data_IF_742377904519
#
_entry.id   IF_742377904519
#
_cell.length_a   1.000
_cell.length_b   1.000
_cell.length_c   1.000
_cell.angle_alpha   90.00
_cell.angle_beta   90.00
_cell.angle_gamma   90.00
#
_symmetry.space_group_name_H-M   'P 1'
#
loop_
_entity.id
_entity.type
_entity.pdbx_description
1 polymer ?
#
# COMPACT_ATOMS: atom_id res chain seq x y z
N UNK A 1 22.09 -21.19 -3.12
CA UNK A 1 22.71 -19.99 -2.52
C UNK A 1 23.86 -20.27 -2.14
N UNK A 2 24.33 -21.13 -0.71
CA UNK A 2 25.59 -21.00 -0.15
C UNK A 2 26.83 -21.40 -0.94
N UNK A 3 26.81 -22.50 -2.09
CA UNK A 3 27.95 -23.21 -2.78
C UNK A 3 28.38 -22.19 -3.82
N UNK A 4 27.78 -21.40 -4.12
CA UNK A 4 27.90 -19.98 -4.95
C UNK A 4 27.63 -18.92 -4.12
N UNK A 5 28.05 -18.52 -3.31
CA UNK A 5 27.93 -17.64 -1.83
C UNK A 5 28.57 -17.43 -1.11
N UNK A 6 29.81 -18.85 -0.67
CA UNK A 6 30.04 -19.25 0.53
C UNK A 6 30.74 -18.06 1.62
N UNK A 7 30.69 -16.88 1.11
CA UNK A 7 30.78 -15.53 2.02
C UNK A 7 29.41 -15.51 2.96
N UNK A 8 28.02 -15.85 2.72
CA UNK A 8 26.86 -15.35 3.11
C UNK A 8 27.13 -16.40 4.28
N UNK A 9 27.77 -17.73 4.41
CA UNK A 9 27.67 -18.53 5.40
C UNK A 9 28.23 -18.30 6.41
N UNK A 10 26.81 -18.67 7.91
CA UNK A 10 26.94 -18.30 8.97
C UNK A 10 26.54 -16.93 9.11
N UNK A 11 26.43 -15.82 8.66
CA UNK A 11 25.92 -14.42 8.52
C UNK A 11 24.05 -14.57 9.09
N UNK A 12 23.82 -13.65 9.46
CA UNK A 12 22.49 -13.52 9.94
C UNK A 12 21.65 -12.65 8.76
N UNK A 13 20.55 -13.24 8.58
CA UNK A 13 19.18 -12.65 7.94
C UNK A 13 19.55 -11.05 7.29
N UNK A 14 19.61 -10.62 8.39
CA UNK A 14 19.73 -9.06 8.08
C UNK A 14 21.35 -8.99 7.60
N UNK A 15 22.34 -9.23 7.94
CA UNK A 15 23.63 -9.57 7.55
C UNK A 15 23.46 -9.46 6.11
N UNK A 16 22.93 -10.56 5.54
CA UNK A 16 22.62 -10.91 4.24
C UNK A 16 22.08 -10.37 3.52
N UNK A 17 21.00 -9.53 3.71
CA UNK A 17 19.84 -8.17 3.59
C UNK A 17 20.80 -7.23 3.19
N UNK A 18 21.89 -6.81 3.86
CA UNK A 18 22.95 -5.41 3.52
C UNK A 18 23.74 -6.23 2.00
N UNK A 19 24.67 -7.37 2.31
CA UNK A 19 24.82 -7.74 1.27
C UNK A 19 24.25 -7.79 -0.09
N UNK A 20 23.22 -8.37 -0.07
CA UNK A 20 22.10 -7.83 -1.17
C UNK A 20 22.26 -6.47 -1.70
N UNK A 21 22.06 -5.26 -0.12
CA UNK A 21 21.94 -3.92 -1.05
C UNK A 21 23.02 -3.37 -1.50
N UNK A 22 24.63 -3.98 -0.62
CA UNK A 22 25.46 -3.40 -1.24
C UNK A 22 26.21 -3.88 -2.51
N UNK A 23 25.71 -4.83 -2.89
CA UNK A 23 25.73 -5.64 -3.87
C UNK A 23 24.99 -5.15 -5.13
N UNK A 24 23.77 -4.24 -4.84
CA UNK A 24 22.70 -3.68 -5.98
C UNK A 24 23.21 -2.36 -6.27
N UNK A 25 23.12 -1.61 -4.71
CA UNK A 25 23.75 -0.06 -4.76
C UNK A 25 25.39 -0.01 -5.41
N UNK A 26 26.24 -0.91 -5.41
CA UNK A 26 27.79 -0.85 -6.41
C UNK A 26 27.69 -0.92 -7.61
N UNK A 27 26.67 -1.64 -8.36
CA UNK A 27 25.93 -1.62 -9.45
C UNK A 27 25.68 -0.45 -9.77
N UNK A 28 25.45 1.04 -8.93
CA UNK A 28 25.09 1.92 -9.57
C UNK A 28 23.49 2.03 -9.38
N UNK A 29 22.75 1.55 -8.96
CA UNK A 29 21.34 1.00 -9.00
C UNK A 29 20.81 1.46 -7.15
N UNK A 30 19.40 2.16 -8.07
CA UNK A 30 18.35 2.77 -6.70
C UNK A 30 18.16 1.52 -5.81
N UNK A 31 17.68 1.78 -4.32
CA UNK A 31 16.92 0.53 -3.75
C UNK A 31 15.74 1.58 -3.45
N UNK A 32 14.77 0.94 -3.19
CA UNK A 32 13.58 1.30 -2.83
C UNK A 32 13.60 0.01 -1.60
N UNK A 33 13.52 0.28 0.06
CA UNK A 33 13.08 -0.95 0.95
C UNK A 33 11.60 -1.05 1.03
N UNK A 34 11.26 -2.21 0.64
CA UNK A 34 9.57 -2.65 1.03
C UNK A 34 9.40 -3.44 2.01
N UNK A 35 8.85 -3.19 3.27
CA UNK A 35 8.25 -3.63 3.85
C UNK A 35 6.66 -4.39 4.09
N UNK A 36 7.07 -5.26 3.23
CA UNK A 36 6.33 -6.17 2.43
C UNK A 36 5.31 -7.26 3.49
N UNK A 37 6.15 -8.01 4.67
CA UNK A 37 5.24 -8.49 5.65
C UNK A 37 6.14 -8.86 6.95
N UNK A 38 5.06 -9.17 8.03
CA UNK A 38 5.85 -9.12 8.97
C UNK A 38 6.58 -10.60 9.12
N UNK A 39 6.08 -11.23 9.16
CA UNK A 39 6.44 -12.92 8.69
C UNK A 39 7.21 -13.37 7.18
N UNK A 40 7.73 -14.37 7.60
CA UNK A 40 8.79 -15.28 6.80
C UNK A 40 7.68 -16.30 5.88
N UNK A 41 6.59 -15.65 5.16
CA UNK A 41 5.87 -16.61 4.44
C UNK A 41 5.27 -15.71 3.14
N UNK A 42 4.62 -16.59 2.14
CA UNK A 42 3.89 -15.28 0.89
C UNK A 42 2.70 -15.01 1.21
N UNK A 43 2.68 -13.51 0.39
CA UNK A 43 1.51 -12.79 0.68
C UNK A 43 0.25 -12.87 -0.66
N UNK A 44 -0.68 -12.23 -1.17
CA UNK A 44 -1.42 -11.22 -0.40
C UNK A 44 -2.91 -11.76 -0.45
N UNK A 45 -3.28 -12.34 0.47
CA UNK A 45 -4.68 -12.92 0.52
C UNK A 45 -5.42 -12.35 1.60
N UNK A 46 -6.66 -12.33 1.51
CA UNK A 46 -7.28 -11.55 3.06
C UNK A 46 -7.31 -12.20 4.58
N UNK A 47 -6.52 -13.27 4.66
CA UNK A 47 -6.18 -14.07 5.20
C UNK A 47 -4.63 -14.50 6.05
N UNK A 48 -3.77 -14.18 5.31
CA UNK A 48 -2.25 -13.98 5.68
C UNK A 48 -1.96 -13.77 6.87
N UNK A 49 -3.15 -12.76 7.81
CA UNK A 49 -2.68 -11.98 8.72
C UNK A 49 -1.72 -10.85 9.00
N UNK A 50 -1.64 -10.53 7.11
CA UNK A 50 -0.57 -9.54 6.89
C UNK A 50 -1.12 -8.34 5.98
N UNK A 51 -2.55 -8.18 6.48
CA UNK A 51 -3.34 -7.04 5.76
C UNK A 51 -2.96 -5.57 5.97
N UNK A 52 -2.66 -5.56 7.46
CA UNK A 52 -2.32 -4.47 7.94
C UNK A 52 -0.59 -4.19 8.14
N UNK A 53 -0.71 -2.80 9.10
CA UNK A 53 -0.09 -2.25 9.93
C UNK A 53 0.43 -2.72 10.93
N UNK A 54 0.25 -4.05 11.30
CA UNK A 54 0.19 -4.63 12.53
C UNK A 54 -0.78 -6.00 12.44
N UNK A 55 -0.19 -6.84 13.35
CA UNK A 55 -0.99 -8.43 13.25
C UNK A 55 -1.33 -8.66 14.15
N UNK A 56 -1.42 -10.23 14.99
CA UNK A 56 -1.85 -10.51 16.60
C UNK A 56 -0.63 -10.73 17.17
N UNK A 57 0.78 -11.06 16.74
CA UNK A 57 1.78 -11.16 16.78
C UNK A 57 2.94 -9.76 16.99
N UNK A 58 2.75 -8.45 16.29
CA UNK A 58 3.41 -7.49 15.92
C UNK A 58 2.15 -5.96 16.18
N UNK A 59 2.58 -5.30 17.09
CA UNK A 59 1.98 -4.26 17.03
C UNK A 59 2.66 -3.10 16.49
N UNK A 60 1.60 -2.19 16.29
CA UNK A 60 2.27 -0.83 15.00
C UNK A 60 3.31 -0.29 15.38
N UNK A 61 3.58 -0.52 16.93
CA UNK A 61 4.71 0.45 17.25
C UNK A 61 5.82 -0.55 17.15
N UNK A 62 5.82 -1.59 16.78
CA UNK A 62 7.10 -3.09 16.18
C UNK A 62 7.18 -2.39 14.89
N UNK A 63 6.36 -2.31 13.99
CA UNK A 63 6.39 -2.01 12.25
C UNK A 63 7.11 -0.31 12.57
N UNK A 64 6.62 0.70 13.63
CA UNK A 64 7.06 2.01 13.52
C UNK A 64 8.55 1.97 14.13
N UNK A 65 9.12 0.94 15.04
CA UNK A 65 10.31 0.98 15.40
C UNK A 65 11.07 -0.33 14.00
N UNK A 66 10.78 -0.70 13.57
CA UNK A 66 11.13 -1.45 12.26
C UNK A 66 11.56 -0.66 10.93
N UNK A 67 10.66 0.29 11.15
CA UNK A 67 10.65 0.97 9.77
C UNK A 67 12.04 2.30 10.10
N UNK A 68 11.97 2.76 11.52
CA UNK A 68 13.31 3.82 11.91
C UNK A 68 14.53 2.79 12.31
N UNK A 69 14.39 1.66 12.37
CA UNK A 69 15.40 0.98 12.19
C UNK A 69 16.33 0.82 11.22
N UNK A 70 15.94 0.30 9.93
CA UNK A 70 16.10 0.11 8.51
C UNK A 70 16.51 1.94 7.70
N UNK A 71 15.79 3.15 8.21
CA UNK A 71 16.06 4.36 7.96
C UNK A 71 17.16 4.64 8.47
N UNK A 72 17.95 4.14 9.58
CA UNK A 72 18.77 4.91 9.91
C UNK A 72 19.94 3.59 9.93
N UNK A 73 19.71 2.51 9.86
CA UNK A 73 20.92 1.51 9.07
C UNK A 73 21.50 1.87 7.66
N UNK A 74 19.80 2.15 6.81
CA UNK A 74 20.86 2.93 5.49
C UNK A 74 20.99 4.28 5.07
N UNK A 75 21.00 4.81 6.33
CA UNK A 75 21.17 6.63 6.08
C UNK A 75 22.47 6.84 5.44
N UNK A 76 23.06 6.27 5.54
CA UNK A 76 24.43 7.11 4.66
C UNK A 76 24.65 6.17 3.09
N UNK A 77 23.89 5.22 2.75
CA UNK A 77 24.08 4.68 1.54
C UNK A 77 22.62 5.66 1.12
N UNK A 78 23.83 6.65 -0.33
CA UNK A 78 22.75 7.40 -1.09
C UNK A 78 22.18 7.01 -2.59
N UNK A 79 22.23 5.33 -2.58
CA UNK A 79 21.24 4.90 -3.57
C UNK A 79 19.98 4.00 -2.83
N UNK A 80 20.17 4.26 -1.14
CA UNK A 80 18.92 3.62 -0.60
C UNK A 80 18.05 4.88 -0.43
N UNK A 81 17.22 4.88 -1.77
CA UNK A 81 16.33 6.33 -1.90
C UNK A 81 15.54 6.24 -1.02
N UNK A 82 14.71 5.71 -1.00
CA UNK A 82 13.34 5.66 -0.56
C UNK A 82 12.93 4.07 0.68
N UNK A 83 11.72 4.44 1.51
CA UNK A 83 11.36 3.68 2.07
C UNK A 83 9.61 3.53 1.81
N UNK A 84 9.33 2.63 1.63
CA UNK A 84 8.11 1.78 1.22
C UNK A 84 7.67 0.94 2.38
N UNK A 85 6.40 2.03 3.01
CA UNK A 85 6.65 1.94 4.58
C UNK A 85 5.62 0.58 4.80
N UNK A 86 4.46 -0.09 3.97
CA UNK A 86 3.73 -0.96 3.78
C UNK A 86 3.18 -1.57 2.80
N UNK A 87 3.63 -2.92 2.24
CA UNK A 87 3.18 -3.52 1.01
C UNK A 87 1.57 -3.57 1.07
N UNK A 88 1.11 -3.37 -0.14
CA UNK A 88 -0.48 -3.61 -0.20
C UNK A 88 -1.08 -3.57 0.92
N UNK A 89 -1.75 -2.25 1.79
CA UNK A 89 -2.90 -2.49 2.87
C UNK A 89 -3.95 -2.63 1.98
N UNK A 90 -4.66 -3.96 2.83
CA UNK A 90 -5.60 -4.37 2.50
C UNK A 90 -6.51 -5.36 3.63
N UNK A 91 -7.77 -5.39 3.07
CA UNK A 91 -9.21 -6.31 3.90
C UNK A 91 -8.16 -7.62 4.97
N UNK A 92 -7.87 -7.82 6.12
CA UNK A 92 -7.79 -8.51 6.78
C UNK A 92 -9.06 -9.07 7.67
N UNK A 93 -9.26 -10.09 7.37
CA UNK A 93 -10.68 -11.19 7.86
C UNK A 93 -9.56 -12.33 9.09
N UNK A 94 -10.22 -11.63 10.44
CA UNK A 94 -9.39 -12.10 11.29
C UNK A 94 -10.16 -13.63 12.00
N UNK A 95 -9.81 -14.75 12.40
CA UNK A 95 -10.52 -15.87 12.89
C UNK A 95 -11.68 -15.43 13.46
N UNK A 96 -12.90 -15.74 13.01
CA UNK A 96 -14.08 -15.41 13.74
C UNK A 96 -15.08 -14.80 12.89
N UNK A 97 -14.57 -14.48 11.56
CA UNK A 97 -15.22 -13.58 10.35
C UNK A 97 -15.33 -12.16 10.47
N UNK A 98 -14.75 -11.43 11.44
CA UNK A 98 -14.60 -10.07 11.46
C UNK A 98 -13.39 -9.46 10.39
N UNK A 99 -13.61 -8.73 9.63
CA UNK A 99 -13.21 -8.08 8.34
C UNK A 99 -12.56 -6.97 9.26
N UNK A 100 -11.27 -6.53 9.42
CA UNK A 100 -10.52 -5.47 9.10
C UNK A 100 -10.09 -4.71 8.19
N UNK A 101 -10.23 -3.34 7.46
CA UNK A 101 -10.67 -2.23 6.42
C UNK A 101 -9.73 -1.47 6.84
N UNK A 102 -8.39 -0.92 5.88
CA UNK A 102 -8.18 0.05 6.09
C UNK A 102 -8.55 0.73 4.99
N UNK A 103 -9.07 1.93 5.69
CA UNK A 103 -9.17 3.07 4.56
C UNK A 103 -8.59 4.64 5.06
N UNK A 104 -8.63 5.35 4.40
CA UNK A 104 -8.03 6.50 3.92
C UNK A 104 -9.22 7.71 4.80
N UNK A 105 -8.82 7.79 5.96
CA UNK A 105 -9.18 9.37 6.60
C UNK A 105 -10.23 8.84 7.45
N UNK A 106 -10.47 7.72 7.87
CA UNK A 106 -11.89 7.56 8.67
C UNK A 106 -11.70 6.48 9.48
N UNK A 107 -11.38 6.76 10.98
CA UNK A 107 -11.89 4.89 11.90
C UNK A 107 -13.31 5.05 12.41
N UNK A 108 -13.85 4.21 12.17
CA UNK A 108 -15.13 3.88 12.95
C UNK A 108 -15.32 2.52 13.21
N UNK A 109 -15.88 2.34 14.37
CA UNK A 109 -16.62 1.25 15.17
C UNK A 109 -18.11 0.98 14.74
N UNK A 110 -18.47 2.05 14.33
CA UNK A 110 -20.03 1.46 13.65
C UNK A 110 -20.54 0.35 12.93
N UNK A 111 -19.44 -0.05 12.19
CA UNK A 111 -19.85 -1.60 11.22
C UNK A 111 -19.52 -3.00 11.91
N UNK A 112 -18.97 -2.52 13.39
CA UNK A 112 -18.68 -3.57 13.95
C UNK A 112 -19.84 -4.91 14.15
N UNK A 113 -20.84 -4.10 14.41
CA UNK A 113 -22.05 -4.98 14.74
C UNK A 113 -22.53 -5.60 13.09
N UNK A 114 -21.66 -5.61 12.30
CA UNK A 114 -22.35 -6.19 11.07
C UNK A 114 -20.78 -6.67 10.74
N UNK A 115 -20.01 -7.02 11.52
CA UNK A 115 -18.48 -7.91 11.36
C UNK A 115 -17.45 -7.18 10.60
N UNK A 116 -17.68 -5.84 10.39
CA UNK A 116 -16.48 -4.83 9.93
C UNK A 116 -16.00 -3.75 10.80
N UNK A 117 -14.30 -3.80 11.04
CA UNK A 117 -13.86 -2.78 12.23
C UNK A 117 -13.23 -2.10 10.76
N UNK A 118 -13.01 -0.53 10.87
CA UNK A 118 -12.80 0.10 9.25
C UNK A 118 -11.48 0.92 10.78
N UNK A 119 -10.35 1.03 10.27
CA UNK A 119 -8.81 1.52 10.81
C UNK A 119 -8.26 2.42 9.21
N UNK A 120 -7.64 3.74 10.13
CA UNK A 120 -6.97 4.93 8.93
C UNK A 120 -5.95 4.36 9.09
N UNK A 121 -5.79 4.15 8.18
CA UNK A 121 -4.61 3.92 7.25
C UNK A 121 -3.70 5.48 6.63
N UNK A 122 -4.32 6.60 6.13
CA UNK A 122 -3.68 7.90 6.49
C UNK A 122 -3.25 8.22 7.58
N UNK A 123 -3.30 7.80 8.51
CA UNK A 123 -2.96 7.85 10.15
C UNK A 123 -2.05 7.12 10.25
N UNK A 124 -2.08 6.08 10.08
CA UNK A 124 -0.82 4.96 10.15
C UNK A 124 -0.25 5.37 8.86
N UNK A 125 0.08 5.63 7.90
CA UNK A 125 1.09 6.02 6.66
C UNK A 125 1.40 7.15 7.19
N UNK A 126 0.95 8.57 7.75
CA UNK A 126 1.69 9.89 8.31
C UNK A 126 2.23 9.21 9.40
N UNK A 127 2.16 8.33 10.20
CA UNK A 127 3.10 7.41 11.44
C UNK A 127 4.34 6.94 11.17
N UNK A 128 3.92 6.51 10.26
CA UNK A 128 5.28 5.57 8.71
C UNK A 128 6.19 6.29 8.70
N UNK A 129 5.78 7.45 8.01
CA UNK A 129 6.65 8.47 7.27
C UNK A 129 7.02 9.02 8.08
N UNK A 130 6.61 9.30 9.73
CA UNK A 130 7.64 10.46 10.81
C UNK A 130 8.05 9.57 11.08
N UNK A 131 8.11 8.05 11.43
CA UNK A 131 9.25 6.73 11.86
C UNK A 131 10.10 6.97 10.98
N UNK A 132 10.12 7.10 9.14
CA UNK A 132 11.56 7.00 8.87
C UNK A 132 12.13 8.02 9.09
N UNK A 133 11.68 9.19 8.98
CA UNK A 133 12.27 10.18 9.02
C UNK A 133 13.28 10.34 10.51
N UNK A 134 12.18 9.73 11.48
CA UNK A 134 13.53 9.64 12.38
C UNK A 134 14.89 9.37 12.77
N UNK A 135 14.84 7.92 11.58
CA UNK A 135 15.89 7.21 11.32
C UNK A 135 16.84 8.27 9.92
N UNK A 136 15.76 8.95 9.38
CA UNK A 136 16.62 9.05 8.29
C UNK A 136 16.22 10.91 7.42
N UNK A 137 16.31 11.77 8.30
CA UNK A 137 15.62 12.82 8.25
C UNK A 137 15.26 13.54 6.62
N UNK A 138 16.09 13.25 5.56
CA UNK A 138 16.50 13.50 4.09
C UNK A 138 15.57 12.23 3.46
N UNK A 139 15.06 10.68 3.78
CA UNK A 139 14.27 9.59 3.08
C UNK A 139 13.43 10.25 2.50
N UNK A 140 13.24 9.86 1.11
CA UNK A 140 11.82 9.59 0.77
C UNK A 140 11.28 8.29 1.46
N UNK A 141 9.60 8.85 1.10
CA UNK A 141 8.80 7.89 1.52
C UNK A 141 7.70 7.12 0.84
N UNK A 142 7.79 6.59 0.43
CA UNK A 142 6.52 5.61 -0.53
C UNK A 142 5.59 5.02 -0.24
N UNK A 143 4.28 5.56 -0.06
CA UNK A 143 2.51 5.29 0.63
C UNK A 143 1.88 4.93 -0.48
N UNK A 144 1.80 3.66 -0.34
CA UNK A 144 0.87 2.52 -1.36
C UNK A 144 -0.42 2.65 -0.93
N UNK A 145 -1.56 2.82 -1.96
CA UNK A 145 -2.50 3.08 -1.65
C UNK A 145 -3.69 1.61 -0.78
N UNK A 146 -4.55 2.30 -0.62
CA UNK A 146 -5.17 0.80 0.04
C UNK A 146 -5.77 0.18 -0.70
N UNK A 147 -6.52 -1.43 -0.52
CA UNK A 147 -7.30 -2.29 -1.38
C UNK A 147 -6.25 -2.83 -1.75
N UNK A 148 -5.33 -3.52 -1.53
CA UNK A 148 -4.14 -3.97 -2.47
C UNK A 148 -3.21 -2.68 -3.18
N UNK A 149 -2.67 -1.88 -2.74
CA UNK A 149 -2.43 -0.79 -3.40
C UNK A 149 -3.07 -0.09 -4.24
N UNK A 150 -4.15 -0.64 -4.83
CA UNK A 150 -5.13 -0.62 -6.11
C UNK A 150 -5.45 0.77 -6.07
N UNK A 151 -6.04 1.29 -4.73
CA UNK A 151 -6.72 2.99 -4.88
C UNK A 151 -5.65 3.69 -3.81
N UNK A 152 -5.18 4.58 -4.56
CA UNK A 152 -5.27 6.12 -4.33
C UNK A 152 -6.74 7.15 -4.17
N UNK A 153 -7.21 6.64 -3.87
CA UNK A 153 -8.89 7.53 -3.98
C UNK A 153 -8.94 8.22 -2.57
N UNK A 154 -8.78 10.08 -2.72
CA UNK A 154 -8.49 10.83 -1.24
C UNK A 154 -7.16 11.57 -0.90
N UNK A 155 -5.79 10.88 -1.59
CA UNK A 155 -4.69 11.19 -1.00
C UNK A 155 -4.54 12.43 -1.43
N UNK A 156 -5.57 13.23 -2.58
CA UNK A 156 -5.01 14.34 -3.11
C UNK A 156 -6.11 15.52 -2.12
N UNK A 157 -7.46 15.07 -1.62
CA UNK A 157 -8.51 15.37 -0.75
C UNK A 157 -7.98 15.65 0.83
N UNK A 158 -7.01 14.63 1.33
CA UNK A 158 -6.63 14.14 2.21
C UNK A 158 -5.27 13.86 2.56
N UNK A 159 -4.32 14.48 2.56
CA UNK A 159 -2.84 14.47 2.09
C UNK A 159 -2.34 14.20 3.84
N UNK A 160 -1.04 13.46 4.19
CA UNK A 160 -0.76 13.25 5.50
C UNK A 160 -1.06 14.21 6.17
N UNK A 161 -1.41 13.68 7.37
CA UNK A 161 -1.10 14.81 8.93
C UNK A 161 0.57 14.49 9.24
N UNK A 162 1.00 15.78 8.48
CA UNK A 162 2.08 16.31 9.04
C UNK A 162 2.24 17.85 9.79
N UNK A 163 3.04 18.05 10.61
CA UNK A 163 2.75 19.68 10.96
C UNK A 163 3.73 20.79 10.21
N UNK A 164 5.13 20.25 8.97
CA UNK A 164 5.41 20.51 8.32
C UNK A 164 5.13 20.44 6.71
N UNK A 165 4.20 21.48 5.79
CA UNK A 165 3.92 20.66 4.90
C UNK A 165 4.85 20.74 3.71
N UNK A 166 6.27 21.01 4.05
CA UNK A 166 7.46 20.72 3.28
C UNK A 166 8.06 19.50 3.06
N UNK A 167 7.43 19.05 4.14
CA UNK A 167 7.18 17.23 3.90
C UNK A 167 6.79 16.62 3.00
N UNK A 168 5.78 16.81 2.57
CA UNK A 168 4.75 16.42 1.49
C UNK A 168 5.40 16.18 -0.07
N UNK A 169 6.67 16.81 0.60
CA UNK A 169 7.32 16.63 -0.78
C UNK A 169 8.66 15.71 -0.92
N UNK A 170 8.54 14.89 0.00
CA UNK A 170 9.13 13.46 0.33
C UNK A 170 8.44 12.63 0.09
N UNK A 171 7.20 12.13 -0.02
CA UNK A 171 6.12 11.51 -0.34
C UNK A 171 6.59 11.36 -1.64
N UNK A 172 6.31 9.83 -2.06
CA UNK A 172 5.72 9.23 -3.09
C UNK A 172 4.97 8.52 -2.81
N UNK A 173 3.56 8.45 -3.49
CA UNK A 173 2.41 7.81 -3.64
C UNK A 173 2.57 6.49 -4.53
N UNK A 174 2.00 4.92 -4.03
CA UNK A 174 2.47 3.99 -4.84
C UNK A 174 1.12 3.27 -5.04
N UNK A 175 1.16 2.78 -6.23
CA UNK A 175 -0.14 1.75 -7.39
C UNK A 175 0.21 0.46 -7.20
N UNK A 176 -0.54 -0.52 -7.25
CA UNK A 176 -0.13 -2.12 -8.06
C UNK A 176 -1.19 -2.30 -9.14
N UNK A 177 -0.71 -2.25 -10.42
CA UNK A 177 -1.78 -2.18 -11.50
C UNK A 177 -1.57 -3.57 -12.29
N UNK A 178 -2.55 -4.25 -11.85
CA UNK A 178 -2.76 -5.71 -12.61
C UNK A 178 -4.15 -5.72 -13.26
N UNK A 179 -4.39 -6.82 -14.46
CA UNK A 179 -5.24 -6.61 -15.06
C UNK A 179 -6.81 -7.14 -14.52
N UNK A 180 -7.29 -7.43 -12.92
CA UNK A 180 -7.90 -7.39 -12.29
C UNK A 180 -8.11 -6.35 -11.62
N UNK A 181 -7.21 -5.13 -11.43
CA UNK A 181 -7.94 -3.74 -11.29
C UNK A 181 -8.15 -2.45 -12.12
N UNK A 182 -8.58 -1.69 -11.60
CA UNK A 182 -9.46 -0.46 -12.10
C UNK A 182 -8.03 0.36 -12.81
N UNK A 183 -8.09 0.91 -14.45
CA UNK A 183 -7.06 2.18 -14.69
C UNK A 183 -7.07 3.19 -14.64
N UNK A 184 -8.63 3.31 -14.03
CA UNK A 184 -9.04 4.67 -13.30
C UNK A 184 -8.31 5.40 -12.26
N UNK A 185 -7.81 4.36 -11.61
CA UNK A 185 -7.13 5.43 -10.27
C UNK A 185 -5.60 5.29 -10.41
N UNK A 186 -4.85 4.93 -11.79
CA UNK A 186 -3.96 5.29 -12.68
C UNK A 186 -3.95 6.32 -12.73
N UNK A 187 -5.08 6.33 -13.55
CA UNK A 187 -5.14 7.56 -14.51
C UNK A 187 -5.66 9.01 -13.66
N UNK A 188 -6.27 8.72 -12.46
CA UNK A 188 -6.69 9.99 -11.93
C UNK A 188 -5.54 10.53 -10.98
N UNK A 189 -4.37 9.71 -10.41
CA UNK A 189 -3.44 10.08 -9.94
C UNK A 189 -2.50 10.66 -10.21
N UNK A 190 -2.35 10.88 -11.92
CA UNK A 190 -1.76 11.79 -12.71
C UNK A 190 -2.57 13.58 -12.69
N UNK A 191 -3.58 13.29 -12.21
CA UNK A 191 -4.11 14.96 -12.81
C UNK A 191 -3.75 16.31 -12.35
N UNK A 192 -3.26 16.18 -11.18
CA UNK A 192 -3.30 17.38 -10.07
C UNK A 192 -1.94 17.59 -9.90
N UNK A 193 -1.07 17.28 -10.34
CA UNK A 193 0.75 17.17 -10.24
C UNK A 193 1.12 17.63 -8.34
N UNK A 194 0.19 16.89 -7.96
CA UNK A 194 0.25 17.10 -6.06
C UNK A 194 1.58 16.35 -5.15
N UNK A 195 1.83 14.66 -6.00
CA UNK A 195 2.82 14.24 -5.74
C UNK A 195 3.51 13.34 -6.92
N UNK A 196 4.82 12.94 -7.13
CA UNK A 196 4.69 11.88 -7.91
C UNK A 196 4.14 10.31 -7.48
N UNK A 197 3.49 9.68 -8.44
CA UNK A 197 3.57 8.25 -8.67
C UNK A 197 3.81 7.45 -9.02
N UNK A 198 4.31 6.47 -8.37
CA UNK A 198 4.75 5.39 -8.91
C UNK A 198 4.53 3.82 -8.72
N UNK A 199 4.49 3.22 -10.16
CA UNK A 199 3.80 1.96 -10.12
C UNK A 199 4.62 0.73 -9.83
N UNK A 200 4.16 0.58 -8.24
CA UNK A 200 5.63 -0.43 -7.18
C UNK A 200 5.07 -1.55 -8.07
N UNK A 201 4.17 -2.08 -8.06
CA UNK A 201 4.74 -3.40 -9.08
C UNK A 201 3.21 -3.25 -10.17
N UNK A 202 3.58 -4.12 -11.51
CA UNK A 202 2.95 -4.77 -12.37
C UNK A 202 3.49 -5.72 -13.35
N UNK A 203 2.65 -6.60 -13.47
CA UNK A 203 3.14 -8.08 -14.41
C UNK A 203 1.91 -8.28 -15.09
N UNK A 204 2.83 -9.20 -16.06
CA UNK A 204 1.55 -9.89 -16.84
C UNK A 204 2.16 -11.18 -17.76
N UNK A 205 1.46 -12.49 -17.43
CA UNK A 205 1.68 -13.89 -17.47
C UNK A 205 2.10 -14.18 -19.40
N UNK A 206 1.17 -12.98 -20.23
CA UNK A 206 1.07 -13.13 -21.64
C UNK A 206 1.63 -12.06 -22.15
N UNK A 207 2.15 -11.92 -23.08
CA UNK A 207 2.05 -10.64 -24.03
C UNK A 207 0.64 -10.74 -25.21
N UNK A 208 -0.12 -8.92 -24.94
CA UNK A 208 -1.01 -8.77 -25.77
C UNK A 208 -2.37 -9.74 -25.99
N UNK A 209 -2.17 -10.67 -24.48
CA UNK A 209 -3.37 -11.78 -23.84
C UNK A 209 -4.76 -10.94 -23.53
N UNK A 210 -4.33 -9.83 -22.74
CA UNK A 210 -5.32 -8.69 -22.28
C UNK A 210 -5.07 -7.26 -23.00
N UNK A 211 -6.17 -6.92 -23.26
CA UNK A 211 -6.25 -5.34 -23.98
C UNK A 211 -5.96 -4.36 -22.84
N UNK A 212 -5.98 -4.74 -21.82
CA UNK A 212 -5.46 -3.86 -20.30
C UNK A 212 -3.99 -3.83 -20.54
N UNK A 213 -3.38 -4.92 -20.67
CA UNK A 213 -1.72 -4.66 -20.67
C UNK A 213 -1.05 -3.70 -21.75
N UNK A 214 -1.66 -3.83 -23.00
CA UNK A 214 -1.24 -2.99 -24.44
C UNK A 214 -1.63 -1.74 -23.99
N UNK A 215 -3.30 -1.52 -23.25
CA UNK A 215 -3.55 -0.22 -22.84
C UNK A 215 -2.62 0.51 -21.61
N UNK A 216 -2.07 -0.02 -20.45
CA UNK A 216 -1.19 0.26 -19.64
C UNK A 216 0.04 0.35 -19.72
N UNK A 217 0.93 -0.65 -20.98
CA UNK A 217 1.93 0.28 -21.62
C UNK A 217 1.95 1.09 -22.21
N UNK A 218 1.14 1.34 -23.12
CA UNK A 218 1.10 2.69 -23.91
C UNK A 218 0.50 4.18 -22.57
N UNK A 219 0.23 3.87 -21.82
CA UNK A 219 -0.04 4.89 -20.42
C UNK A 219 1.00 4.89 -19.86
N UNK A 220 1.70 3.95 -19.84
CA UNK A 220 3.15 4.38 -18.83
C UNK A 220 3.97 4.73 -20.44
N UNK A 221 3.89 4.84 -21.30
CA UNK A 221 5.06 5.27 -22.50
C UNK A 221 4.64 7.22 -22.56
N UNK A 222 3.29 7.43 -22.73
CA UNK A 222 2.22 8.78 -22.87
C UNK A 222 2.74 9.26 -22.02
N UNK A 223 2.39 9.03 -20.44
CA UNK A 223 2.81 10.07 -19.03
C UNK A 223 3.88 9.83 -18.58
N UNK A 224 5.42 8.89 -18.82
CA UNK A 224 6.68 8.67 -18.77
C UNK A 224 6.58 7.89 -17.08
N UNK A 225 5.46 7.12 -16.98
CA UNK A 225 5.16 6.78 -15.77
C UNK A 225 6.69 5.63 -14.99
N UNK A 226 6.99 6.11 -13.83
CA UNK A 226 8.02 5.60 -12.75
C UNK A 226 7.03 3.67 -12.43
N UNK A 227 8.05 2.70 -12.84
CA UNK A 227 7.27 1.72 -12.78
C UNK A 227 8.20 0.66 -11.81
N UNK A 228 7.89 -0.52 -11.36
CA UNK A 228 8.88 -1.71 -10.88
C UNK A 228 7.89 -2.73 -11.67
N UNK A 229 8.78 -4.15 -12.59
CA UNK A 229 8.55 -5.05 -12.62
C UNK A 229 8.32 -5.83 -11.76
N UNK A 230 6.49 -6.77 -11.22
CA UNK A 230 6.63 -7.85 -10.52
C UNK A 230 6.39 -9.14 -11.03
N UNK A 231 7.56 -10.14 -10.70
CA UNK A 231 8.58 -10.08 -9.89
C UNK A 231 9.91 -10.49 -11.21
N UNK A 232 10.91 -10.28 -10.16
CA UNK A 232 12.35 -10.94 -11.28
C UNK A 232 12.36 -12.18 -11.18
N UNK A 233 11.83 -12.82 -10.22
CA UNK A 233 12.06 -13.97 -9.64
C UNK A 233 10.79 -15.42 -11.02
N UNK A 234 12.08 -16.19 -10.92
CA UNK A 234 11.14 -17.65 -11.92
C UNK A 234 10.54 -18.78 -10.59
N UNK A 235 10.30 -18.00 -9.29
CA UNK A 235 9.92 -19.10 -8.71
C UNK A 235 8.99 -18.30 -7.61
N UNK A 236 7.76 -18.95 -7.44
CA UNK A 236 7.20 -18.36 -6.42
C UNK A 236 7.49 -18.36 -4.91
N UNK A 237 7.73 -19.31 -4.52
CA UNK A 237 7.84 -20.54 -3.17
C UNK A 237 9.29 -21.33 -3.61
N UNK A 238 10.61 -20.66 -3.18
CA UNK A 238 11.02 -21.52 -2.74
C UNK A 238 11.56 -22.67 -2.13
N UNK A 239 12.16 -23.55 -2.53
CA UNK A 239 12.71 -24.72 -1.48
C UNK A 239 12.09 -24.92 0.32
N UNK A 240 11.53 -24.96 0.87
CA UNK A 240 11.49 -25.20 2.27
C UNK A 240 11.44 -23.33 2.91
N UNK A 241 11.13 -22.77 1.91
CA UNK A 241 10.68 -21.48 2.23
C UNK A 241 8.99 -21.14 3.24
N UNK A 242 8.39 -22.12 2.73
CA UNK A 242 6.67 -22.06 3.26
C UNK A 242 5.97 -23.23 3.73
N UNK A 243 6.13 -23.87 4.46
CA UNK A 243 5.89 -25.13 5.04
C UNK A 243 4.26 -25.59 5.10
N UNK A 244 4.00 -24.67 4.36
CA UNK A 244 1.96 -24.19 4.07
C UNK A 244 2.26 -24.11 2.81
N UNK A 245 3.01 -23.53 2.06
CA UNK A 245 2.22 -23.68 0.62
C UNK A 245 3.24 -24.54 -0.10
N UNK A 246 3.35 -25.28 -1.07
CA UNK A 246 3.81 -26.10 -2.05
C UNK A 246 4.92 -25.83 -2.20
N UNK A 247 6.17 -26.50 -2.07
CA UNK A 247 7.06 -25.78 -2.62
C UNK A 247 7.25 -26.35 -4.29
N UNK A 248 8.22 -25.04 -4.79
CA UNK A 248 8.49 -25.03 -6.72
C UNK A 248 7.68 -24.47 -7.86
N UNK A 249 6.47 -24.11 -6.54
CA UNK A 249 5.93 -23.26 -7.59
C UNK A 249 6.10 -22.33 -8.44
N UNK A 250 6.03 -22.21 -10.06
CA UNK A 250 6.74 -21.38 -10.76
C UNK A 250 6.26 -20.37 -10.64
N UNK A 251 6.82 -18.69 -10.85
CA UNK A 251 6.01 -17.44 -11.11
C UNK A 251 6.01 -17.27 -12.49
N UNK A 252 4.98 -17.61 -13.00
CA UNK A 252 4.50 -17.16 -14.94
C UNK A 252 4.87 -15.54 -14.79
N UNK A 253 4.53 -15.10 -13.63
CA UNK A 253 4.54 -12.98 -14.01
C UNK A 253 6.17 -12.96 -14.49
N UNK A 254 7.24 -13.92 -13.41
CA UNK A 254 8.79 -13.89 -13.51
C UNK A 254 9.24 -13.05 -14.64
N UNK A 255 10.18 -12.21 -14.84
CA UNK A 255 11.21 -11.84 -15.59
C UNK A 255 12.00 -12.91 -15.98
N UNK A 256 12.90 -13.44 -15.19
CA UNK A 256 13.75 -15.08 -15.18
C UNK A 256 12.48 -16.30 -15.50
N UNK A 257 13.34 -17.01 -16.56
CA UNK A 257 12.15 -18.34 -17.39
C UNK A 257 11.95 -18.98 -16.45
N UNK A 258 10.75 -19.04 -16.11
CA UNK A 258 9.90 -20.04 -14.66
C UNK A 258 10.66 -21.51 -15.28
N UNK A 259 10.87 -21.67 -16.68
CA UNK A 259 11.44 -22.98 -17.36
C UNK A 259 12.37 -23.07 -16.81
N UNK A 260 13.41 -22.53 -16.96
CA UNK A 260 15.21 -22.67 -16.22
C UNK A 260 15.44 -23.02 -14.88
N UNK A 261 14.66 -21.93 -14.08
CA UNK A 261 15.04 -21.95 -12.65
C UNK A 261 15.88 -21.48 -12.31
N UNK A 262 16.84 -21.02 -12.96
CA UNK A 262 18.35 -21.06 -13.13
C UNK A 262 18.93 -19.80 -12.97
N UNK A 263 17.98 -18.62 -13.26
CA UNK A 263 18.12 -16.75 -13.27
C UNK A 263 19.20 -16.96 -14.22
N UNK A 264 19.39 -17.72 -15.50
CA UNK A 264 20.16 -17.63 -16.31
C UNK A 264 19.89 -17.08 -17.65
N UNK A 265 18.49 -17.02 -18.02
CA UNK A 265 17.51 -16.66 -19.05
C UNK A 265 16.13 -15.96 -18.53
N UNK A 266 16.16 -15.18 -19.70
CA UNK A 266 14.57 -14.11 -19.17
C UNK A 266 13.75 -14.32 -20.66
N UNK A 267 12.71 -13.78 -19.88
CA UNK A 267 11.64 -14.16 -21.00
C UNK A 267 11.74 -13.36 -22.18
N UNK A 268 12.00 -13.42 -22.82
CA UNK A 268 12.59 -12.58 -23.96
C UNK A 268 11.47 -11.36 -24.60
N UNK A 269 10.18 -11.72 -24.60
CA UNK A 269 9.30 -10.61 -24.86
C UNK A 269 8.93 -9.37 -23.83
N UNK A 270 9.24 -10.10 -22.21
CA UNK A 270 8.89 -9.42 -21.72
C UNK A 270 10.06 -8.36 -21.11
N UNK A 271 11.07 -9.12 -22.16
CA UNK A 271 12.52 -7.30 -21.57
C UNK A 271 12.38 -6.72 -22.73
N UNK A 272 11.97 -7.30 -23.91
CA UNK A 272 11.37 -6.32 -25.07
C UNK A 272 10.65 -5.00 -24.73
N UNK A 273 9.33 -5.86 -23.98
CA UNK A 273 8.89 -4.61 -24.06
C UNK A 273 8.94 -3.67 -22.90
N UNK A 274 9.52 -4.36 -21.61
CA UNK A 274 10.50 -3.00 -20.77
C UNK A 274 11.25 -2.25 -21.06
N UNK A 275 12.20 -2.76 -21.96
CA UNK A 275 13.18 -2.41 -23.10
C UNK A 275 12.77 -0.77 -23.27
N UNK A 276 11.48 -0.98 -24.61
CA UNK A 276 10.64 -0.36 -25.09
C UNK A 276 10.19 1.20 -24.27
N UNK A 277 9.86 0.49 -22.82
CA UNK A 277 9.40 1.31 -21.85
C UNK A 277 10.21 2.39 -20.71
N UNK A 278 11.51 1.87 -21.02
CA UNK A 278 13.02 2.86 -20.52
C UNK A 278 12.93 3.91 -21.15
N UNK A 279 12.50 4.13 -22.50
CA UNK A 279 12.93 5.26 -23.44
C UNK A 279 12.14 6.17 -22.70
N UNK A 280 12.95 7.77 -22.48
CA UNK A 280 11.61 8.94 -21.60
C UNK A 280 11.12 8.96 -22.79
N UNK A 281 9.28 9.45 -22.32
CA UNK A 281 8.91 9.76 -23.02
C UNK A 281 9.03 11.65 -23.88
N UNK A 282 8.90 11.79 -24.98
CA UNK A 282 9.30 12.85 -25.70
C UNK A 282 8.77 14.25 -25.26
N UNK A 283 7.59 14.07 -24.41
CA UNK A 283 7.03 15.20 -23.58
C UNK A 283 7.40 15.56 -22.10
N UNK A 284 8.14 14.29 -22.13
CA UNK A 284 8.58 14.07 -20.36
C UNK A 284 9.58 15.76 -20.06
N UNK A 285 9.50 16.50 -18.89
CA UNK A 285 9.24 17.97 -18.47
C UNK A 285 11.02 17.97 -18.71
N UNK A 286 11.45 18.83 -19.11
CA UNK A 286 12.77 18.66 -19.42
C UNK A 286 13.64 19.31 -17.30
N UNK A 287 13.21 19.57 -16.65
CA UNK A 287 13.08 19.55 -15.00
C UNK A 287 12.17 19.82 -14.24
N UNK A 288 12.62 18.84 -13.34
CA UNK A 288 11.58 18.26 -12.18
C UNK A 288 11.73 19.52 -10.79
N UNK A 289 10.94 20.59 -10.48
CA UNK A 289 11.68 21.35 -9.34
C UNK A 289 12.01 21.02 -7.99
N UNK A 290 13.45 21.35 -7.76
CA UNK A 290 13.95 20.73 -6.57
C UNK A 290 13.02 20.79 -5.37
N UNK A 291 12.86 20.47 -4.60
CA UNK A 291 11.60 20.43 -3.39
C UNK A 291 12.72 21.43 -2.16
N UNK A 292 11.84 22.76 -1.42
CA UNK A 292 12.59 23.54 -0.74
C UNK A 292 12.87 22.31 0.76
N UNK A 293 14.54 22.73 0.94
CA UNK A 293 15.03 21.90 2.20
C UNK A 293 13.94 21.87 3.05
N UNK A 294 13.74 20.86 3.78
CA UNK A 294 12.56 20.84 5.40
C UNK A 294 13.36 20.12 6.19
N UNK A 295 13.62 21.00 7.28
CA UNK A 295 14.55 20.36 8.44
C UNK A 295 13.34 19.76 9.44
N UNK A 296 13.01 18.81 9.38
CA UNK A 296 12.12 18.01 10.26
C UNK A 296 12.28 17.99 11.47
N UNK A 297 10.98 18.26 11.91
CA UNK A 297 10.81 18.58 13.84
C UNK A 297 10.29 17.30 13.86
N UNK A 298 10.99 16.07 14.79
CA UNK A 298 10.14 14.92 15.65
C UNK A 298 8.54 15.41 15.61
N UNK A 299 9.17 15.98 16.79
CA UNK A 299 7.67 15.96 17.91
C UNK A 299 6.95 16.92 17.20
N UNK A 300 7.28 17.91 16.39
CA UNK A 300 5.41 18.52 16.10
C UNK A 300 4.76 17.27 14.96
N UNK A 301 5.49 16.56 14.05
CA UNK A 301 4.60 15.67 12.91
C UNK A 301 4.58 14.62 14.12
N UNK A 302 5.24 14.16 15.33
CA UNK A 302 4.55 12.99 15.80
C UNK A 302 3.31 13.63 16.58
N UNK A 303 3.45 14.59 16.67
CA UNK A 303 1.77 15.44 17.13
C UNK A 303 0.28 15.19 16.42
N UNK A 304 1.07 15.83 15.09
CA UNK A 304 0.07 16.12 14.35
C UNK A 304 -0.22 14.40 13.34
N UNK A 305 0.64 13.45 13.50
CA UNK A 305 0.46 12.28 12.55
C UNK A 305 -0.56 11.55 14.17
N UNK A 306 -0.49 11.54 15.45
CA UNK A 306 -1.13 10.76 16.22
C UNK A 306 -2.53 11.31 16.29
N UNK A 307 -2.65 12.40 15.53
CA UNK A 307 -4.17 13.07 15.59
C UNK A 307 -5.22 12.32 14.58
N UNK A 308 -6.31 11.69 15.58
CA UNK A 308 -7.45 11.21 14.34
C UNK A 308 -8.22 12.28 13.87
N UNK A 309 -8.54 11.79 12.29
CA UNK A 309 -9.55 12.21 11.02
C UNK A 309 -10.78 12.64 11.85
N UNK A 310 -11.44 13.29 12.24
CA UNK A 310 -12.67 13.27 13.05
C UNK A 310 -13.94 13.08 11.82
N UNK A 311 -14.88 13.02 11.95
CA UNK A 311 -15.62 12.59 11.16
C UNK A 311 -16.58 13.69 10.22
N UNK A 312 -16.18 15.05 10.98
CA UNK A 312 -16.86 16.06 10.40
C UNK A 312 -15.63 16.82 9.28
N UNK A 313 -14.07 16.59 10.05
CA UNK A 313 -13.22 16.70 8.61
C UNK A 313 -13.30 16.30 7.92
N UNK A 314 -13.70 14.57 7.96
CA UNK A 314 -14.04 13.23 6.76
C UNK A 314 -15.20 14.25 5.89
N UNK A 315 -15.84 14.37 5.98
CA UNK A 315 -17.02 14.60 5.37
C UNK A 315 -17.27 16.05 4.82
N UNK A 316 -15.98 16.63 4.73
CA UNK A 316 -16.18 18.00 4.64
C UNK A 316 -14.70 18.30 3.38
N UNK A 317 -13.93 17.10 3.59
CA UNK A 317 -13.02 17.12 2.52
C UNK A 317 -13.23 16.22 1.36
N UNK A 318 -13.77 15.30 1.53
CA UNK A 318 -13.68 14.38 0.04
C UNK A 318 -15.13 15.12 -0.72
N UNK A 319 -14.40 15.28 -2.15
CA UNK A 319 -15.03 15.55 -3.51
C UNK A 319 -16.53 14.84 -3.67
N UNK A 320 -17.38 14.94 -2.67
CA UNK A 320 -19.04 14.28 -3.04
C UNK A 320 -19.31 14.25 -4.46
N UNK A 321 -19.07 13.35 -5.43
CA UNK A 321 -19.97 13.05 -6.51
C UNK A 321 -21.74 13.37 -6.28
N UNK A 322 -22.43 14.03 -6.84
CA UNK A 322 -23.63 13.72 -7.03
C UNK A 322 -24.67 12.57 -6.60
N UNK A 323 -24.03 11.26 -7.30
CA UNK A 323 -24.19 9.88 -7.48
C UNK A 323 -24.08 9.99 -5.86
N UNK A 324 -22.68 9.66 -5.10
CA UNK A 324 -22.69 9.71 -4.03
C UNK A 324 -23.15 10.28 -2.78
N UNK A 325 -23.43 11.40 -2.98
CA UNK A 325 -24.44 12.80 -2.03
C UNK A 325 -25.98 11.73 -2.02
N UNK A 326 -26.15 11.42 -3.20
CA UNK A 326 -27.71 10.64 -3.14
C UNK A 326 -27.73 9.26 -2.47
N UNK A 327 -26.74 8.49 -3.10
CA UNK A 327 -26.39 7.41 -2.57
C UNK A 327 -26.86 6.98 -0.58
N UNK A 328 -25.94 8.03 0.03
CA UNK A 328 -25.42 8.47 1.42
C UNK A 328 -27.10 8.67 1.44
N UNK A 329 -27.65 10.02 1.33
CA UNK A 329 -28.52 10.52 1.43
C UNK A 329 -30.22 9.40 1.75
N UNK A 330 -29.96 8.14 0.75
CA UNK A 330 -31.53 7.47 0.63
C UNK A 330 -30.72 6.15 1.36
N UNK A 331 -29.45 6.35 2.18
CA UNK A 331 -29.17 4.79 2.91
C UNK A 331 -29.31 5.73 4.08
N UNK A 332 -28.97 7.14 4.63
CA UNK A 332 -29.48 7.45 5.79
C UNK A 332 -31.33 7.78 6.03
N UNK A 333 -31.76 7.61 4.64
CA UNK A 333 -33.07 8.11 5.05
C UNK A 333 -33.50 6.78 5.39
N UNK A 334 -33.14 5.36 4.98
CA UNK A 334 -33.87 3.99 4.81
C UNK A 334 -33.42 3.59 6.52
N UNK A 335 -32.26 3.98 7.25
CA UNK A 335 -31.95 3.69 8.30
C UNK A 335 -32.38 4.48 9.42
N UNK A 336 -32.94 5.71 8.99
CA UNK A 336 -33.49 6.41 9.91
C UNK A 336 -35.60 5.79 9.85
N UNK A 337 -35.82 5.35 8.27
CA UNK A 337 -37.41 4.90 8.71
C UNK A 337 -37.13 3.24 9.43
N UNK A 338 -36.18 3.02 9.29
CA UNK A 338 -35.86 1.49 10.05
C UNK A 338 -35.88 1.77 11.65
N UNK A 339 -35.13 2.88 11.75
CA UNK A 339 -34.97 3.32 13.18
C UNK A 339 -36.75 3.98 13.75
N UNK A 340 -37.34 4.59 12.99
CA UNK A 340 -38.44 4.85 13.56
C UNK A 340 -39.51 3.90 13.87
N UNK A 341 -39.32 2.83 12.76
CA UNK A 341 -40.39 1.81 12.37
C UNK A 341 -40.21 0.56 13.59
N UNK A 342 -38.84 0.59 14.17
CA UNK A 342 -38.17 -0.02 15.13
C UNK A 342 -38.96 0.32 16.69
N UNK A 343 -39.13 1.84 16.94
CA UNK A 343 -39.60 2.59 17.78
C UNK A 343 -41.14 2.71 17.82
N UNK A 344 -41.94 2.50 16.76
CA UNK A 344 -42.90 2.61 16.48
C UNK A 344 -43.49 1.33 16.51
N UNK A 345 -43.25 0.19 16.75
CA UNK A 345 -43.08 -0.93 17.43
C UNK A 345 -42.99 -1.05 19.18
N UNK A 346 -41.70 -0.67 19.47
CA UNK A 346 -41.66 -0.53 20.92
C UNK A 346 -42.65 0.18 21.42
N UNK A 347 -43.22 1.30 21.04
CA UNK A 347 -44.40 2.00 21.79
C UNK A 347 -45.63 1.41 21.63
N UNK A 348 -46.48 0.69 20.12
CA UNK A 348 -47.54 -0.51 20.44
C UNK A 348 -47.11 -1.10 21.38
N UNK A 349 -45.93 -2.21 21.85
CA UNK A 349 -45.71 -3.04 22.41
C UNK A 349 -46.11 -2.66 24.22
N UNK A 350 -45.82 -1.46 24.31
CA UNK A 350 -45.98 -0.67 25.50
C UNK A 350 -47.23 -0.42 26.03
N UNK A 351 -48.06 -0.18 24.70
CA UNK A 351 -49.75 0.36 24.69
C UNK A 351 -50.19 -0.91 24.97
N UNK A 352 -49.87 -2.27 24.68
CA UNK A 352 -50.36 -3.71 24.84
C UNK A 352 -50.53 -3.63 25.65
N UNK A 353 -49.09 -3.82 26.75
CA UNK A 353 -48.71 -4.34 28.32
C UNK A 353 -49.74 -3.25 28.88
N UNK A 354 -50.20 -2.25 28.99
CA UNK A 354 -50.56 -1.45 30.13
C UNK A 354 -52.14 -1.49 30.13
N UNK A 355 -52.65 -2.30 29.21
CA UNK A 355 -54.07 -2.42 28.66
C UNK A 355 -54.10 -3.96 29.18
N UNK A 356 -53.54 -5.34 29.51
CA UNK A 356 -53.58 -5.75 30.36
C UNK A 356 -53.74 -5.98 32.05
N UNK A 357 -52.96 -4.79 32.88
CA UNK A 357 -52.71 -4.87 33.88
C UNK A 357 -54.24 -4.19 34.86
N UNK A 358 -55.35 -4.06 33.90
CA UNK A 358 -56.69 -3.53 34.29
C UNK A 358 -58.06 -4.38 34.10
N UNK A 359 -57.66 -5.35 34.37
CA UNK A 359 -58.91 -6.74 34.02
C UNK A 359 -59.43 -7.13 35.15
#
# INVERSE_FOLDING_TARGET
MLRANPELQGLSAMEVFDRCVDAITNQGLLVILNHHMFDAAWCCDTIDGNGLWFTDKYSTDDWLNGLTFLAERYKDNPRVVAFDIRNEPRPWVKEGGTSILPWWGLETSILNLFGYQVVDWRRAASRGAVAVWKGNPVANVVIEGNWFASNLAHVTDLPLMLAQGCLQSRVVYSLHEYSWYSTAYLLWSQRDDIAPVWVSEFGDMRRGASKWYNNTMRFFKATDASWFWWPLDPQKVPQGFDPENPDGQLDVFGLFNPRSRDYRSVVGWKLQDLVDLQAPSPDAPARVSVPPQCTFDPRANEEAANRATGGLEFLLSIHWTVYMALTTAIFVLLVLLRCIALCSCCLCVRTAWLGFTSG
#
